data_IF_513925512760
#
_entry.id   IF_513925512760
#
_cell.length_a   1.000
_cell.length_b   1.000
_cell.length_c   1.000
_cell.angle_alpha   90.00
_cell.angle_beta   90.00
_cell.angle_gamma   90.00
#
_symmetry.space_group_name_H-M   'P 1'
#
loop_
_entity.id
_entity.type
_entity.pdbx_description
1 polymer ?
#
# COMPACT_ATOMS: atom_id res chain seq x y z
N UNK A 1 -14.85 -58.07 47.28
CA UNK A 1 -12.70 -57.81 47.52
C UNK A 1 -12.35 -56.86 45.97
N UNK A 2 -11.43 -55.43 46.45
CA UNK A 2 -10.06 -55.35 45.76
C UNK A 2 -10.53 -55.81 44.05
N UNK A 3 -10.43 -54.71 43.33
CA UNK A 3 -9.39 -53.02 43.13
C UNK A 3 -9.60 -52.59 41.66
N UNK A 4 -10.26 -51.03 41.84
CA UNK A 4 -9.09 -50.28 41.60
C UNK A 4 -8.03 -50.80 40.60
N UNK A 5 -8.12 -50.40 39.41
CA UNK A 5 -6.94 -49.32 38.47
C UNK A 5 -7.72 -48.29 37.72
N UNK A 6 -7.94 -47.07 38.11
CA UNK A 6 -7.81 -45.87 37.54
C UNK A 6 -6.75 -45.82 36.10
N UNK A 7 -6.80 -45.91 34.95
CA UNK A 7 -5.87 -44.87 34.50
C UNK A 7 -6.50 -44.23 33.05
N UNK A 8 -7.32 -43.68 32.48
CA UNK A 8 -7.81 -42.82 32.22
C UNK A 8 -6.68 -41.72 31.87
N UNK A 9 -6.11 -41.94 31.12
CA UNK A 9 -5.03 -41.14 30.13
C UNK A 9 -5.63 -40.27 29.24
N UNK A 10 -6.26 -39.09 30.29
CA UNK A 10 -6.43 -37.74 29.81
C UNK A 10 -5.02 -36.86 29.37
N UNK A 11 -4.46 -37.85 27.94
CA UNK A 11 -3.56 -36.97 27.22
C UNK A 11 -4.99 -35.46 27.27
N UNK A 12 -4.20 -34.44 28.35
CA UNK A 12 -4.37 -33.30 28.31
C UNK A 12 -3.87 -32.75 26.65
N UNK A 13 -4.23 -32.96 25.75
CA UNK A 13 -3.43 -32.35 24.90
C UNK A 13 -3.55 -31.03 24.64
N UNK A 14 -2.58 -30.25 25.52
CA UNK A 14 -2.68 -28.65 25.89
C UNK A 14 -2.73 -28.36 24.01
N UNK A 15 -3.10 -27.73 23.50
CA UNK A 15 -3.16 -27.49 22.03
C UNK A 15 -2.57 -26.24 22.44
N UNK A 16 -1.29 -26.09 22.46
CA UNK A 16 -0.28 -24.92 22.14
C UNK A 16 -0.64 -24.14 21.14
N UNK A 17 -2.07 -23.47 21.26
CA UNK A 17 -2.02 -22.54 19.73
C UNK A 17 -1.01 -21.71 20.00
N UNK A 18 -0.23 -21.49 19.33
CA UNK A 18 1.00 -20.91 18.94
C UNK A 18 0.53 -19.94 17.87
N UNK A 19 0.39 -18.97 18.66
CA UNK A 19 0.03 -17.26 18.00
C UNK A 19 1.44 -16.81 17.18
N UNK A 20 1.33 -17.05 16.20
CA UNK A 20 2.57 -16.79 15.21
C UNK A 20 2.07 -15.38 15.13
N UNK A 21 2.79 -14.41 15.97
CA UNK A 21 2.89 -13.15 16.09
C UNK A 21 3.50 -12.58 14.18
N UNK A 22 2.38 -12.34 13.43
CA UNK A 22 2.83 -12.57 11.91
C UNK A 22 3.25 -11.34 12.35
N UNK A 23 5.17 -10.70 12.00
CA UNK A 23 5.85 -9.01 11.52
C UNK A 23 5.47 -8.91 10.28
N UNK A 24 4.40 -7.22 10.49
CA UNK A 24 3.76 -6.79 9.91
C UNK A 24 4.87 -6.20 8.80
N UNK A 25 5.23 -6.70 7.44
CA UNK A 25 5.83 -6.20 5.94
C UNK A 25 5.80 -4.69 6.54
N UNK A 26 6.70 -4.43 6.55
CA UNK A 26 7.18 -2.95 6.10
C UNK A 26 7.86 -2.27 5.36
N UNK A 27 8.00 -1.01 5.05
CA UNK A 27 9.15 -0.52 3.85
C UNK A 27 9.26 0.74 4.58
N UNK A 28 10.68 1.51 4.23
CA UNK A 28 11.24 2.29 4.12
C UNK A 28 11.12 3.47 2.91
N UNK A 29 10.55 4.38 3.31
CA UNK A 29 10.74 5.51 2.39
C UNK A 29 11.33 6.91 2.79
N UNK A 30 12.66 6.50 2.30
CA UNK A 30 13.86 7.57 2.39
C UNK A 30 13.54 8.52 1.24
N UNK A 31 13.68 9.73 2.22
CA UNK A 31 13.83 11.04 1.32
C UNK A 31 15.32 12.00 1.99
N UNK A 32 15.07 13.19 1.15
CA UNK A 32 16.04 14.11 1.71
C UNK A 32 15.43 15.02 2.47
N UNK A 33 14.45 15.15 3.24
CA UNK A 33 13.86 15.65 4.01
C UNK A 33 13.37 14.82 5.08
N UNK A 34 14.02 13.54 5.11
CA UNK A 34 13.58 12.21 6.49
C UNK A 34 13.03 10.70 5.78
N UNK A 35 12.75 10.03 6.87
CA UNK A 35 12.21 8.86 6.13
C UNK A 35 11.04 8.19 7.12
N UNK A 36 10.10 8.10 6.59
CA UNK A 36 8.70 7.19 6.60
C UNK A 36 9.01 5.95 6.86
N UNK A 37 8.01 5.18 7.49
CA UNK A 37 7.69 4.14 7.49
C UNK A 37 6.38 3.33 7.21
N UNK A 38 6.67 2.54 6.33
CA UNK A 38 5.18 2.63 6.02
C UNK A 38 4.63 0.76 5.67
N UNK A 39 3.58 0.47 6.12
CA UNK A 39 2.87 -1.35 6.16
C UNK A 39 2.10 -0.99 5.17
N UNK A 40 2.06 -2.88 4.16
CA UNK A 40 1.59 -3.23 3.50
C UNK A 40 -0.04 -3.57 4.00
N UNK A 41 -1.25 -3.19 3.70
CA UNK A 41 -2.29 -3.32 4.06
C UNK A 41 -2.49 -5.07 2.64
N UNK A 42 -2.87 -5.94 3.41
CA UNK A 42 -2.94 -7.49 2.79
C UNK A 42 -4.41 -7.87 2.15
N UNK A 43 -5.31 -6.68 2.27
CA UNK A 43 -6.11 -6.70 1.80
C UNK A 43 -6.10 -6.54 -0.13
N UNK A 44 -5.19 -5.97 -0.12
CA UNK A 44 -4.74 -5.29 -1.73
C UNK A 44 -3.25 -6.12 -2.32
N UNK A 45 -3.64 -7.93 -2.44
CA UNK A 45 -2.62 -8.68 -2.47
C UNK A 45 -1.37 -8.56 -3.71
N UNK A 46 -2.22 -8.42 -4.85
CA UNK A 46 -1.67 -8.39 -6.25
C UNK A 46 -0.81 -6.84 -6.22
N UNK A 47 -1.62 -5.89 -5.48
CA UNK A 47 -0.76 -4.50 -5.52
C UNK A 47 0.37 -4.81 -4.80
N UNK A 48 -0.04 -5.02 -3.65
CA UNK A 48 1.44 -5.90 -2.46
C UNK A 48 2.66 -6.07 -3.43
N UNK A 49 1.78 -7.50 -3.97
CA UNK A 49 3.41 -8.24 -4.95
C UNK A 49 3.88 -7.43 -5.27
N UNK A 50 3.52 -6.84 -6.18
CA UNK A 50 3.85 -6.06 -7.69
C UNK A 50 5.08 -4.71 -6.99
N UNK A 51 4.74 -4.54 -5.74
CA UNK A 51 5.52 -3.24 -5.45
C UNK A 51 6.43 -3.56 -4.77
N UNK A 52 6.26 -4.33 -3.91
CA UNK A 52 7.42 -5.86 -3.20
C UNK A 52 8.40 -5.74 -4.33
N UNK A 53 7.99 -5.70 -5.24
CA UNK A 53 8.96 -6.76 -6.60
C UNK A 53 10.21 -5.29 -7.13
N UNK A 54 9.23 -4.35 -7.51
CA UNK A 54 9.59 -2.90 -8.08
C UNK A 54 10.58 -2.44 -7.06
N UNK A 55 10.15 -2.40 -5.50
CA UNK A 55 11.25 -1.95 -4.35
C UNK A 55 12.45 -2.99 -4.46
N UNK A 56 12.19 -3.95 -4.78
CA UNK A 56 13.29 -5.08 -4.46
C UNK A 56 14.42 -4.64 -5.68
N UNK A 57 13.71 -4.09 -6.60
CA UNK A 57 14.44 -3.75 -8.09
C UNK A 57 15.30 -1.88 -8.36
N UNK A 58 14.95 -1.72 -6.88
CA UNK A 58 15.43 -0.13 -6.92
C UNK A 58 14.39 0.71 -7.83
N UNK A 59 13.20 0.59 -8.44
CA UNK A 59 12.42 1.26 -9.26
C UNK A 59 11.67 2.84 -9.03
N UNK A 60 11.71 3.04 -7.19
CA UNK A 60 11.82 4.53 -6.64
C UNK A 60 13.23 4.77 -6.38
N UNK A 61 14.17 4.45 -6.52
CA UNK A 61 15.18 5.17 -6.63
C UNK A 61 15.49 6.35 -7.08
N UNK A 62 16.11 7.41 -6.60
CA UNK A 62 16.49 8.74 -7.34
C UNK A 62 15.23 9.13 -7.81
N UNK A 63 13.82 8.79 -7.75
CA UNK A 63 12.68 9.19 -8.54
C UNK A 63 12.31 10.64 -7.14
N UNK A 64 11.32 11.80 -7.95
CA UNK A 64 11.20 13.13 -7.75
C UNK A 64 9.63 12.57 -6.61
N UNK A 65 9.19 13.23 -5.99
CA UNK A 65 7.70 13.70 -5.42
C UNK A 65 7.30 14.72 -6.50
N UNK A 66 6.65 15.15 -7.64
CA UNK A 66 6.39 15.82 -8.47
C UNK A 66 5.67 16.54 -8.57
N UNK A 67 4.56 15.74 -7.43
CA UNK A 67 2.85 16.53 -7.48
C UNK A 67 2.82 16.36 -6.13
N UNK A 68 2.40 17.71 -5.22
CA UNK A 68 2.03 18.28 -4.57
C UNK A 68 1.02 18.96 -4.30
N UNK A 69 -0.21 18.47 -3.51
CA UNK A 69 -1.62 19.27 -4.01
C UNK A 69 -1.67 19.58 -2.09
N UNK A 70 -2.18 20.53 -1.46
CA UNK A 70 -2.07 21.10 0.37
C UNK A 70 -3.45 20.45 0.24
N UNK A 71 -3.84 20.05 1.08
CA UNK A 71 -4.73 18.85 1.94
C UNK A 71 -5.71 17.35 0.63
N UNK A 72 -4.67 17.43 -0.38
CA UNK A 72 -5.44 16.65 -0.94
C UNK A 72 -4.24 14.96 -0.77
N UNK A 73 -2.90 14.98 -1.35
CA UNK A 73 -1.73 14.16 -1.33
C UNK A 73 -0.56 14.69 -2.08
N UNK A 74 0.44 13.46 -1.84
CA UNK A 74 1.79 13.80 -2.60
C UNK A 74 2.10 12.60 -3.49
N UNK A 75 2.33 12.92 -4.37
CA UNK A 75 2.26 11.53 -5.37
C UNK A 75 3.82 11.94 -6.07
N UNK A 76 5.19 10.60 -6.04
CA UNK A 76 5.85 10.60 -6.56
C UNK A 76 6.13 9.25 -7.32
N UNK A 77 7.42 8.67 -7.20
CA UNK A 77 7.55 7.28 -7.71
C UNK A 77 7.78 7.28 -9.39
N UNK A 78 7.72 8.32 -10.46
CA UNK A 78 7.36 8.06 -11.93
C UNK A 78 9.13 8.00 -12.17
N UNK A 79 9.26 6.80 -13.30
CA UNK A 79 10.39 6.46 -13.84
C UNK A 79 11.23 7.45 -14.38
N UNK A 80 10.02 8.66 -15.33
CA UNK A 80 10.81 9.89 -15.69
C UNK A 80 11.26 11.26 -15.14
N UNK A 81 11.42 10.75 -13.84
CA UNK A 81 11.23 11.61 -12.53
C UNK A 81 12.77 11.86 -12.45
N UNK A 82 13.28 10.50 -12.36
CA UNK A 82 14.69 10.26 -12.02
C UNK A 82 15.77 10.85 -13.05
N UNK A 83 16.39 11.69 -12.28
CA UNK A 83 17.25 12.69 -13.00
C UNK A 83 16.45 14.04 -14.01
N UNK A 84 15.61 14.11 -13.51
CA UNK A 84 14.89 15.21 -14.42
C UNK A 84 15.74 16.82 -14.34
N UNK A 85 15.69 17.02 -15.48
CA UNK A 85 16.40 18.58 -15.40
C UNK A 85 15.19 19.32 -14.64
N UNK A 86 15.69 20.46 -14.02
CA UNK A 86 14.77 21.60 -13.40
C UNK A 86 14.20 22.04 -14.71
N UNK A 87 12.47 22.09 -13.81
CA UNK A 87 11.55 22.47 -15.35
C UNK A 87 10.99 20.99 -16.09
N UNK A 88 11.83 20.07 -15.92
CA UNK A 88 11.20 19.41 -16.95
C UNK A 88 9.93 18.49 -16.75
N UNK A 89 8.65 18.41 -17.81
CA UNK A 89 7.55 17.83 -17.12
C UNK A 89 7.26 16.53 -16.43
N UNK A 90 7.09 15.45 -15.60
CA UNK A 90 7.28 14.55 -15.67
C UNK A 90 5.93 13.91 -14.77
N UNK A 91 6.09 12.60 -14.42
CA UNK A 91 5.15 11.72 -13.70
C UNK A 91 3.86 11.28 -14.80
N UNK A 92 4.18 11.14 -15.94
CA UNK A 92 3.60 10.39 -17.32
C UNK A 92 3.28 8.83 -16.62
N UNK A 93 4.09 8.09 -15.62
CA UNK A 93 3.96 6.73 -15.58
C UNK A 93 4.53 6.05 -16.76
N UNK A 94 3.83 4.76 -16.40
CA UNK A 94 4.39 3.86 -17.24
C UNK A 94 3.28 2.67 -17.34
N UNK A 95 2.96 2.77 -18.91
CA UNK A 95 1.73 1.62 -19.47
C UNK A 95 1.97 -0.32 -19.13
N UNK A 96 3.46 -0.28 -18.58
CA UNK A 96 4.56 -1.79 -18.14
C UNK A 96 4.05 -2.26 -17.13
N UNK A 97 3.24 -1.63 -15.62
CA UNK A 97 2.78 -1.71 -14.70
C UNK A 97 1.61 -0.95 -14.16
N UNK A 98 0.63 -1.73 -15.26
CA UNK A 98 -0.94 -1.84 -15.16
C UNK A 98 -1.50 -2.94 -14.35
N UNK A 99 -2.32 -1.90 -13.43
CA UNK A 99 -2.89 -3.51 -12.82
C UNK A 99 -4.17 -3.35 -12.67
N UNK A 100 -5.53 -4.47 -12.46
CA UNK A 100 -6.65 -3.92 -12.31
C UNK A 100 -7.21 -3.91 -11.01
N UNK A 101 -7.95 -3.02 -10.31
CA UNK A 101 -8.50 -2.55 -9.25
C UNK A 101 -8.62 -3.41 -8.32
N UNK A 102 -8.13 -3.39 -6.73
CA UNK A 102 -8.48 -4.20 -6.00
C UNK A 102 -9.16 -3.11 -4.82
N UNK A 103 -10.89 -3.06 -5.40
CA UNK A 103 -11.84 -2.72 -4.40
C UNK A 103 -12.42 -3.71 -3.31
N UNK A 104 -12.00 -2.65 -2.28
CA UNK A 104 -12.82 -2.31 -0.82
C UNK A 104 -13.56 -1.76 -0.28
N UNK A 105 -15.07 -2.01 -0.01
CA UNK A 105 -15.79 -1.32 0.47
C UNK A 105 -15.76 -0.85 1.88
N UNK A 106 -14.91 -1.04 2.43
CA UNK A 106 -14.37 -1.08 3.84
C UNK A 106 -13.28 0.13 3.97
N UNK A 107 -12.66 0.33 2.62
CA UNK A 107 -11.47 0.55 2.42
C UNK A 107 -11.67 2.36 1.98
N UNK A 108 -11.77 3.30 2.86
CA UNK A 108 -11.27 4.48 2.84
C UNK A 108 -10.03 5.31 2.99
N UNK A 109 -9.96 5.91 2.17
CA UNK A 109 -8.82 7.10 1.65
C UNK A 109 -8.67 7.84 3.25
N UNK A 110 -7.82 7.35 4.08
CA UNK A 110 -7.30 8.28 5.40
C UNK A 110 -5.70 9.13 5.11
N UNK A 111 -5.46 10.10 5.85
CA UNK A 111 -4.26 10.35 5.99
C UNK A 111 -3.19 9.74 6.19
N UNK A 112 -1.97 9.51 5.29
CA UNK A 112 -0.97 8.41 5.42
C UNK A 112 -0.99 7.37 4.69
N UNK A 113 -2.07 7.06 4.07
CA UNK A 113 -2.60 6.04 2.84
C UNK A 113 -2.16 6.23 1.67
N UNK A 114 -1.18 5.16 1.18
CA UNK A 114 -0.51 4.87 0.39
C UNK A 114 -1.45 4.43 -1.42
N UNK A 115 -1.57 4.88 -2.26
CA UNK A 115 -2.01 4.46 -3.13
C UNK A 115 -1.43 4.24 -4.17
N UNK A 116 -1.78 3.47 -5.63
CA UNK A 116 -1.40 3.47 -6.35
C UNK A 116 -2.16 4.90 -7.43
N UNK A 117 -1.98 6.21 -8.50
CA UNK A 117 -2.80 6.85 -9.02
C UNK A 117 -3.47 5.61 -10.53
N UNK A 118 -4.27 6.40 -11.05
CA UNK A 118 -5.20 6.42 -12.27
C UNK A 118 -5.62 7.17 -13.27
N UNK A 119 -5.57 7.05 -14.35
CA UNK A 119 -6.52 7.85 -14.98
C UNK A 119 -7.90 8.00 -14.97
N UNK A 120 -8.60 9.15 -15.56
CA UNK A 120 -9.96 9.08 -14.74
C UNK A 120 -11.09 7.92 -15.94
N UNK A 121 -11.87 7.46 -15.41
CA UNK A 121 -12.84 6.45 -16.08
C UNK A 121 -13.21 6.62 -17.35
N UNK A 122 -13.56 8.18 -18.14
CA UNK A 122 -13.41 7.72 -19.29
C UNK A 122 -12.04 7.49 -20.55
N UNK A 123 -11.16 7.81 -19.67
CA UNK A 123 -10.01 7.18 -20.35
C UNK A 123 -9.60 5.91 -19.94
N UNK A 124 -10.06 5.29 -18.93
CA UNK A 124 -9.69 4.38 -18.04
C UNK A 124 -10.77 3.53 -17.58
N UNK A 125 -10.92 2.88 -18.39
CA UNK A 125 -12.97 2.38 -18.13
C UNK A 125 -12.32 1.18 -17.40
N UNK A 126 -11.89 0.74 -17.60
CA UNK A 126 -11.24 -0.74 -16.74
C UNK A 126 -10.75 -0.31 -15.36
N UNK A 127 -10.64 0.80 -14.95
CA UNK A 127 -10.17 1.54 -13.51
C UNK A 127 -8.71 0.74 -13.31
N UNK A 128 -7.43 1.18 -14.09
CA UNK A 128 -6.27 0.19 -14.16
C UNK A 128 -5.62 1.13 -13.15
N UNK A 129 -5.11 0.86 -12.23
CA UNK A 129 -3.98 1.42 -11.66
C UNK A 129 -2.71 1.64 -11.72
N UNK A 130 -2.19 2.46 -11.79
CA UNK A 130 -0.47 2.62 -12.79
C UNK A 130 0.48 2.58 -11.37
N UNK A 131 0.80 1.48 -11.56
CA UNK A 131 1.58 0.66 -10.25
C UNK A 131 3.77 1.41 -10.33
N UNK A 132 3.42 1.95 -11.38
CA UNK A 132 4.84 2.80 -11.62
C UNK A 132 5.30 4.16 -10.74
N UNK A 133 4.17 4.66 -9.77
CA UNK A 133 3.68 6.12 -9.48
C UNK A 133 3.05 5.66 -8.38
N UNK A 134 3.16 5.78 -7.25
CA UNK A 134 2.40 6.03 -5.70
C UNK A 134 2.06 7.81 -5.30
N UNK A 135 1.07 7.38 -4.40
CA UNK A 135 0.45 9.21 -3.99
C UNK A 135 0.59 7.88 -2.80
N UNK A 136 0.95 9.72 -1.52
CA UNK A 136 0.47 9.13 -0.30
C UNK A 136 -0.67 10.41 0.18
N UNK A 137 -1.70 10.28 1.04
CA UNK A 137 -3.17 10.74 1.46
C UNK A 137 -2.46 11.99 2.72
N UNK A 138 -2.80 13.19 2.32
CA UNK A 138 -2.98 14.08 2.81
C UNK A 138 -4.32 14.69 3.46
N UNK A 139 -5.17 14.51 2.76
CA UNK A 139 -6.33 15.14 2.80
C UNK A 139 -6.58 15.88 4.15
N UNK A 140 -8.02 16.34 3.95
CA UNK A 140 -8.90 17.01 4.91
C UNK A 140 -9.60 16.11 6.07
N UNK A 141 -9.88 16.12 7.12
CA UNK A 141 -10.97 15.73 7.83
C UNK A 141 -12.64 15.74 6.72
N UNK A 142 -12.88 14.58 7.02
CA UNK A 142 -14.64 14.53 5.99
C UNK A 142 -15.33 14.81 6.87
N UNK A 143 -16.55 15.84 6.73
CA UNK A 143 -17.19 16.24 7.15
C UNK A 143 -18.55 16.02 6.24
N UNK A 144 -19.77 15.92 6.92
CA UNK A 144 -21.19 16.26 5.97
C UNK A 144 -21.70 17.20 5.27
N UNK A 145 -21.69 16.77 3.88
CA UNK A 145 -21.97 18.19 3.26
C UNK A 145 -21.01 19.02 2.03
N UNK A 146 -19.39 18.07 2.38
CA UNK A 146 -18.78 17.88 1.72
C UNK A 146 -18.23 18.14 0.75
N UNK A 147 -19.25 17.20 0.14
CA UNK A 147 -19.55 15.78 -1.47
C UNK A 147 -20.62 16.58 -2.35
N UNK A 148 -20.21 17.33 -2.94
CA UNK A 148 -21.43 17.63 -3.89
C UNK A 148 -22.17 16.82 -4.12
N UNK A 149 -23.79 16.92 -3.72
CA UNK A 149 -24.47 15.89 -4.39
C UNK A 149 -24.90 16.01 -5.62
#
# INVERSE_FOLDING_TARGET
>A
MKSFVANLLLCVSLSFCVFKATAQDTILIETNLGTMKAVFLQESPKHVALYKERIKMGAFDGTLFFRVVPGFMIQGGSPDSRNAEPGKRVGMGSTQYLLLPEFNKNHVAFKGMIAAPRQPDNINPQKKSDCSQFFIVQGKPYRSGYLDT
#
